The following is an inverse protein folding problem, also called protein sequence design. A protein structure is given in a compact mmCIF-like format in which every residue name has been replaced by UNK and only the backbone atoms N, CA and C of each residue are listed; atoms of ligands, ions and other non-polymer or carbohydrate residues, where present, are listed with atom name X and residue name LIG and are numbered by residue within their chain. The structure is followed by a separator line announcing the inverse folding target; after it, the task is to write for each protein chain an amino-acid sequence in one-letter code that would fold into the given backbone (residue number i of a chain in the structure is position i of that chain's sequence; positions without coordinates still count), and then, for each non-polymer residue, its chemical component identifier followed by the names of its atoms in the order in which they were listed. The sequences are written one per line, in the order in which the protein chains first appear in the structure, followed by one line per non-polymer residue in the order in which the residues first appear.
data_IF_679948452868
#
_entry.id   IF_679948452868
#
_cell.length_a   1.000
_cell.length_b   1.000
_cell.length_c   1.000
_cell.angle_alpha   90.00
_cell.angle_beta   90.00
_cell.angle_gamma   90.00
#
_symmetry.space_group_name_H-M   'P 1'
#
loop_
_entity.id
_entity.type
_entity.pdbx_description
1 polymer ?
#
# COMPACT_ATOMS: atom_id res chain seq x y z
N UNK A 1 40.60 45.04 -7.34
CA UNK A 1 40.05 44.54 -5.98
C UNK A 1 38.54 44.58 -5.70
N UNK A 2 38.01 45.02 -6.94
CA UNK A 2 36.14 44.96 -7.08
C UNK A 2 36.33 43.01 -7.43
N UNK A 3 36.64 42.43 -8.52
CA UNK A 3 36.39 41.82 -9.02
C UNK A 3 36.73 40.08 -8.18
N UNK A 4 37.65 40.47 -7.21
CA UNK A 4 37.92 39.01 -6.07
C UNK A 4 36.64 39.46 -5.61
N UNK A 5 35.76 40.55 -4.70
CA UNK A 5 34.89 40.27 -3.70
C UNK A 5 34.18 39.99 -4.50
N UNK A 6 33.78 40.48 -5.38
CA UNK A 6 32.93 40.14 -6.59
C UNK A 6 32.62 38.36 -6.75
N UNK A 7 33.56 37.92 -6.89
CA UNK A 7 33.99 36.23 -6.81
C UNK A 7 33.61 36.01 -5.39
N UNK A 8 34.10 36.17 -4.63
CA UNK A 8 34.39 36.08 -3.03
C UNK A 8 32.62 36.03 -3.19
N UNK A 9 31.87 37.22 -3.05
CA UNK A 9 30.42 37.18 -2.77
C UNK A 9 29.40 35.75 -3.53
N UNK A 10 29.53 35.66 -4.79
CA UNK A 10 28.88 34.77 -5.71
C UNK A 10 29.32 33.47 -4.54
N UNK A 11 30.68 33.13 -4.41
CA UNK A 11 30.36 32.09 -3.84
C UNK A 11 30.04 31.61 -3.06
N UNK A 12 29.85 32.38 -2.04
CA UNK A 12 29.33 32.60 -0.30
C UNK A 12 27.39 31.91 -0.60
N UNK A 13 27.28 32.78 -1.94
CA UNK A 13 25.86 33.15 -1.61
C UNK A 13 25.50 31.55 -2.77
N UNK A 14 25.91 31.17 -3.45
CA UNK A 14 26.19 29.86 -3.94
C UNK A 14 26.11 28.39 -3.06
N UNK A 15 27.08 28.52 -1.88
CA UNK A 15 27.56 27.76 -0.59
C UNK A 15 25.89 27.91 -0.05
N UNK A 16 25.52 28.80 0.78
CA UNK A 16 24.70 29.25 1.51
C UNK A 16 23.27 28.69 0.33
N UNK A 17 23.36 28.38 -1.18
CA UNK A 17 21.62 28.05 -1.50
C UNK A 17 22.26 26.61 -1.38
N UNK A 18 23.16 26.26 -1.81
CA UNK A 18 23.89 24.84 -1.72
C UNK A 18 23.37 23.57 -0.33
N UNK A 19 23.80 24.24 0.80
CA UNK A 19 23.36 24.09 1.81
C UNK A 19 21.90 23.90 2.56
N UNK A 20 21.23 25.14 2.22
CA UNK A 20 19.75 24.97 2.13
C UNK A 20 19.14 23.92 1.40
N UNK A 21 19.65 23.76 0.30
CA UNK A 21 18.82 22.20 -0.74
C UNK A 21 18.68 21.00 -0.04
N UNK A 22 20.41 20.90 0.17
CA UNK A 22 21.04 19.82 1.13
C UNK A 22 19.92 18.94 2.31
N UNK A 23 19.76 20.69 3.18
CA UNK A 23 18.84 20.75 4.33
C UNK A 23 17.51 20.12 4.17
N UNK A 24 17.14 20.75 2.86
CA UNK A 24 15.38 20.56 2.59
C UNK A 24 15.41 19.02 1.87
N UNK A 25 16.26 18.55 1.42
CA UNK A 25 16.81 17.50 0.95
C UNK A 25 16.94 15.62 1.93
N UNK A 26 17.36 16.51 3.01
CA UNK A 26 17.63 15.99 3.74
C UNK A 26 16.31 15.48 4.85
N UNK A 27 15.56 16.90 5.20
CA UNK A 27 14.16 16.63 5.96
C UNK A 27 12.76 15.81 5.32
N UNK A 28 13.03 16.05 3.75
CA UNK A 28 12.35 15.83 2.51
C UNK A 28 12.56 13.88 2.52
N UNK A 29 13.70 13.52 2.80
CA UNK A 29 14.08 12.41 2.84
C UNK A 29 14.03 11.89 4.19
N UNK A 30 13.78 12.20 5.20
CA UNK A 30 13.73 11.13 6.93
C UNK A 30 12.40 11.86 6.86
N UNK A 31 11.65 12.60 5.65
CA UNK A 31 9.83 12.17 5.91
C UNK A 31 9.32 11.41 5.23
N UNK A 32 9.93 11.52 3.74
CA UNK A 32 9.51 9.81 2.89
C UNK A 32 9.96 8.66 3.91
N UNK A 33 10.98 8.82 4.76
CA UNK A 33 11.29 7.02 6.11
C UNK A 33 10.66 6.74 6.88
N UNK A 34 10.17 7.90 7.66
CA UNK A 34 8.85 8.35 8.54
C UNK A 34 7.85 7.46 7.57
N UNK A 35 7.14 7.75 6.65
CA UNK A 35 5.81 7.38 6.28
C UNK A 35 5.90 5.90 5.68
N UNK A 36 7.21 5.40 5.11
CA UNK A 36 7.53 3.99 5.06
C UNK A 36 7.22 3.59 6.14
N UNK A 37 7.66 3.86 7.23
CA UNK A 37 7.69 2.75 8.76
C UNK A 37 6.94 3.03 8.96
N UNK A 38 5.51 3.99 9.59
CA UNK A 38 4.84 4.01 9.41
C UNK A 38 3.49 3.43 8.72
N UNK A 39 3.71 3.25 7.82
CA UNK A 39 2.90 2.15 6.21
C UNK A 39 3.22 0.49 7.15
N UNK A 40 4.60 0.26 6.84
CA UNK A 40 5.12 -1.02 7.42
C UNK A 40 4.13 -1.55 8.96
N UNK A 41 4.81 -0.82 9.47
CA UNK A 41 4.16 -0.83 11.18
C UNK A 41 2.56 -1.27 11.25
N UNK A 42 1.94 -0.14 10.04
CA UNK A 42 0.22 -0.38 10.08
C UNK A 42 0.04 -1.76 9.32
N UNK A 43 0.66 -2.29 8.49
CA UNK A 43 0.65 -3.26 7.45
C UNK A 43 0.83 -4.43 8.67
N UNK A 44 1.99 -5.02 9.08
CA UNK A 44 2.12 -5.85 10.58
C UNK A 44 0.83 -5.80 11.34
N UNK A 45 0.37 -4.55 12.16
CA UNK A 45 -0.63 -4.84 12.68
C UNK A 45 -1.82 -5.62 12.24
N UNK A 46 -2.25 -4.88 11.10
CA UNK A 46 -3.20 -5.54 10.30
C UNK A 46 -3.21 -7.36 9.76
N UNK A 47 -1.74 -7.54 9.93
CA UNK A 47 -1.76 -9.46 9.32
C UNK A 47 -1.66 -9.80 10.89
N UNK A 48 -1.48 -8.92 12.06
CA UNK A 48 -1.19 -9.72 13.52
C UNK A 48 -3.06 -10.00 14.03
N UNK A 49 -3.70 -8.98 13.28
CA UNK A 49 -5.27 -8.74 13.63
C UNK A 49 -6.13 -10.05 12.99
N UNK A 50 -5.54 -9.83 11.35
CA UNK A 50 -6.17 -10.78 10.55
C UNK A 50 -6.05 -12.45 10.76
N UNK A 51 -4.55 -12.65 11.41
CA UNK A 51 -4.11 -13.79 11.68
C UNK A 51 -4.76 -14.93 12.71
N UNK A 52 -5.09 -13.28 14.70
CA UNK A 52 -5.63 -13.37 15.42
C UNK A 52 -7.25 -14.29 15.45
N UNK A 53 -8.11 -12.72 14.20
CA UNK A 53 -9.14 -13.41 13.59
C UNK A 53 -9.58 -14.69 12.89
N UNK A 54 -8.19 -15.43 12.19
CA UNK A 54 -8.57 -16.62 11.83
C UNK A 54 -8.66 -17.34 12.80
N UNK A 55 -7.69 -17.53 14.08
CA UNK A 55 -7.20 -18.42 15.09
C UNK A 55 -8.85 -18.26 15.98
N UNK A 56 -9.22 -17.00 16.23
CA UNK A 56 -11.28 -17.06 16.82
C UNK A 56 -12.09 -17.82 16.01
N UNK A 57 -12.13 -17.70 14.09
CA UNK A 57 -13.36 -18.15 13.67
C UNK A 57 -12.68 -19.90 13.81
N UNK A 58 -11.70 -20.42 13.57
CA UNK A 58 -11.47 -21.60 13.53
C UNK A 58 -11.62 -21.92 14.98
N UNK A 59 -11.48 -21.46 16.39
CA UNK A 59 -11.85 -22.18 17.61
C UNK A 59 -13.35 -21.77 17.39
N UNK A 60 -14.26 -20.84 16.82
CA UNK A 60 -15.84 -20.92 16.99
C UNK A 60 -16.25 -22.05 16.40
N UNK A 61 -15.52 -22.34 15.12
CA UNK A 61 -15.88 -23.33 14.25
C UNK A 61 -16.35 -24.73 14.49
N UNK A 62 -15.09 -24.78 15.76
CA UNK A 62 -14.62 -25.82 16.47
C UNK A 62 -15.54 -26.37 17.54
N UNK A 63 -16.34 -25.41 18.77
CA UNK A 63 -17.28 -25.28 19.32
C UNK A 63 -18.64 -24.76 19.00
N UNK A 64 -18.77 -24.81 17.68
CA UNK A 64 -20.36 -24.98 17.57
C UNK A 64 -20.57 -26.57 16.62
N UNK A 65 -19.36 -27.05 16.16
CA UNK A 65 -19.10 -28.57 15.55
C UNK A 65 -19.54 -29.29 16.95
N UNK A 66 -18.27 -29.32 18.11
CA UNK A 66 -19.02 -29.86 19.45
C UNK A 66 -20.68 -29.63 19.83
N UNK A 67 -21.18 -28.54 19.94
CA UNK A 67 -22.28 -27.63 20.26
C UNK A 67 -23.57 -28.69 19.49
N UNK A 68 -23.28 -28.95 17.95
CA UNK A 68 -24.47 -29.68 17.23
C UNK A 68 -24.12 -31.10 17.23
N UNK A 69 -23.35 -31.67 17.85
CA UNK A 69 -22.79 -32.95 18.42
C UNK A 69 -23.40 -33.67 19.44
N UNK A 70 -23.31 -32.49 20.60
CA UNK A 70 -24.43 -32.53 21.51
C UNK A 70 -25.43 -32.34 21.42
N UNK A 71 -26.05 -31.54 20.98
CA UNK A 71 -27.84 -31.56 20.83
C UNK A 71 -27.79 -32.80 19.83
N UNK A 72 -26.97 -33.71 18.49
CA UNK A 72 -27.60 -34.72 17.75
C UNK A 72 -27.67 -35.82 19.08
N UNK A 73 -26.52 -36.03 20.22
CA UNK A 73 -26.73 -37.03 20.97
C UNK A 73 -27.60 -37.15 22.12
N UNK A 74 -27.99 -36.07 22.30
CA UNK A 74 -29.04 -35.40 23.23
C UNK A 74 -30.49 -36.03 22.89
N UNK A 75 -30.44 -35.63 21.19
CA UNK A 75 -31.93 -35.97 20.48
C UNK A 75 -31.93 -37.20 20.34
N UNK A 76 -30.81 -37.93 20.21
CA UNK A 76 -30.61 -39.67 20.17
C UNK A 76 -31.37 -40.51 20.87
N UNK A 77 -30.66 -39.94 22.31
CA UNK A 77 -31.48 -40.48 23.73
C UNK A 77 -32.72 -40.47 23.88
N UNK A 78 -33.23 -39.02 23.41
CA UNK A 78 -34.81 -38.69 23.55
C UNK A 78 -35.58 -39.64 22.99
N UNK A 79 -35.12 -39.65 22.18
CA UNK A 79 -35.59 -40.39 20.44
C UNK A 79 -35.67 -41.76 20.79
N UNK A 80 -34.86 -42.16 21.64
CA UNK A 80 -34.53 -43.94 21.99
C UNK A 80 -36.15 -43.90 23.56
N UNK A 81 -35.48 -42.76 24.16
CA UNK A 81 -36.48 -43.43 25.63
C UNK A 81 -37.77 -43.06 24.74
N UNK A 82 -38.57 -42.43 24.20
CA UNK A 82 -40.10 -41.70 23.29
C UNK A 82 -40.00 -43.30 22.49
N UNK A 83 -39.03 -43.73 21.67
CA UNK A 83 -38.97 -44.78 20.98
C UNK A 83 -39.54 -46.80 21.77
N UNK A 84 -39.03 -46.50 23.47
CA UNK A 84 -39.03 -47.20 24.28
C UNK A 84 -40.34 -47.44 25.07
N UNK A 85 -40.71 -45.97 25.20
CA UNK A 85 -42.09 -45.78 25.86
C UNK A 85 -43.34 -45.80 24.97
N UNK A 86 -43.11 -45.36 23.39
CA UNK A 86 -44.06 -45.82 22.49
C UNK A 86 -44.46 -47.78 22.49
N UNK A 87 -43.18 -48.34 22.75
CA UNK A 87 -43.36 -49.55 22.53
C UNK A 87 -44.00 -50.26 23.85
N UNK A 88 -43.57 -49.52 25.21
CA UNK A 88 -44.58 -50.12 26.12
C UNK A 88 -45.92 -49.86 25.80
N UNK A 89 -46.38 -48.63 25.46
CA UNK A 89 -47.57 -48.22 25.39
C UNK A 89 -48.43 -49.37 24.31
N UNK A 90 -47.52 -49.69 23.03
CA UNK A 90 -48.28 -50.66 22.12
C UNK A 90 -48.03 -51.80 22.44
N UNK A 91 -47.33 -51.96 23.79
CA UNK A 91 -47.60 -53.65 24.52
C UNK A 91 -48.50 -52.84 25.17
N UNK A 92 -48.93 -52.76 25.83
CA UNK A 92 -50.22 -52.49 26.90
C UNK A 92 -51.36 -52.41 26.44
N UNK A 93 -51.43 -51.90 25.05
CA UNK A 93 -52.38 -51.86 24.09
C UNK A 93 -52.64 -53.26 23.18
N UNK A 94 -51.14 -54.07 23.37
CA UNK A 94 -51.44 -56.16 22.72
C UNK A 94 -52.02 -56.18 23.70
N UNK A 95 -52.26 -55.76 25.02
CA UNK A 95 -53.04 -56.11 25.95
C UNK A 95 -54.51 -56.27 25.92
N UNK A 96 -54.85 -55.51 24.79
CA UNK A 96 -56.13 -55.73 24.30
C UNK A 96 -56.71 -57.14 23.93
N UNK A 97 -55.72 -58.43 23.88
CA UNK A 97 -56.23 -59.37 24.36
C UNK A 97 -56.95 -59.54 25.85
N UNK A 98 -56.25 -59.20 26.55
CA UNK A 98 -56.69 -58.66 28.06
C UNK A 98 -57.98 -57.97 28.61
N UNK A 99 -58.07 -56.72 27.50
CA UNK A 99 -59.48 -55.51 27.26
C UNK A 99 -60.12 -55.95 26.49
N UNK A 100 -60.39 -56.92 25.23
CA UNK A 100 -61.26 -58.29 24.62
C UNK A 100 -61.78 -59.46 25.93
N UNK A 101 -60.98 -59.68 26.95
CA UNK A 101 -61.27 -60.97 27.39
C UNK A 101 -61.82 -60.44 28.87
N UNK A 102 -61.55 -59.41 29.27
CA UNK A 102 -62.51 -58.69 30.39
C UNK A 102 -63.59 -57.49 30.24
N UNK A 103 -63.69 -57.15 28.83
CA UNK A 103 -64.67 -56.08 28.80
C UNK A 103 -65.27 -56.57 27.21
N UNK A 104 -65.37 -58.24 27.24
CA UNK A 104 -66.24 -58.41 26.20
C UNK A 104 -66.26 -57.99 24.33
N UNK A 105 -65.54 -57.60 23.86
CA UNK A 105 -65.27 -57.23 22.79
C UNK A 105 -64.67 -55.50 22.11
N UNK A 106 -63.97 -55.03 21.92
CA UNK A 106 -63.65 -54.01 21.20
C UNK A 106 -64.31 -53.68 20.08
N UNK A 107 -64.68 -52.43 19.49
CA UNK A 107 -65.15 -52.19 18.35
C UNK A 107 -65.26 -52.93 17.13
N UNK A 108 -64.88 -53.45 16.98
CA UNK A 108 -65.06 -55.16 15.79
C UNK A 108 -65.80 -55.68 15.55
N UNK A 109 -66.74 -55.45 16.32
CA UNK A 109 -68.02 -56.70 16.40
C UNK A 109 -69.01 -56.66 15.19
N UNK A 110 -68.57 -55.55 14.07
CA UNK A 110 -68.76 -55.97 12.98
C UNK A 110 -68.46 -56.62 11.11
N UNK A 111 -67.31 -56.89 12.00
CA UNK A 111 -66.97 -57.90 10.77
C UNK A 111 -66.69 -59.20 11.38
N UNK A 112 -67.58 -59.98 12.37
CA UNK A 112 -68.02 -61.13 12.69
C UNK A 112 -69.12 -61.85 11.95
N UNK A 113 -69.25 -61.77 10.59
CA UNK A 113 -70.29 -62.12 9.17
C UNK A 113 -69.61 -63.06 8.83
N UNK A 114 -68.13 -62.57 8.60
CA UNK A 114 -67.42 -63.61 7.37
C UNK A 114 -66.03 -64.33 7.54
N UNK A 115 -66.12 -64.67 8.87
CA UNK A 115 -65.35 -65.83 9.50
C UNK A 115 -65.99 -66.97 10.22
N UNK A 116 -67.13 -67.79 9.56
CA UNK A 116 -67.62 -68.90 10.35
C UNK A 116 -66.12 -69.54 9.61
N UNK A 117 -65.59 -70.19 10.37
CA UNK A 117 -64.08 -71.16 9.86
C UNK A 117 -62.60 -70.73 10.49
N UNK A 118 -62.85 -70.32 11.84
CA UNK A 118 -61.42 -70.57 12.75
C UNK A 118 -61.51 -71.30 14.15
N UNK A 119 -61.71 -72.36 14.52
CA UNK A 119 -61.30 -72.69 16.23
C UNK A 119 -60.35 -72.66 16.72
N UNK A 120 -60.83 -71.35 17.46
CA UNK A 120 -60.04 -70.49 18.28
C UNK A 120 -60.99 -70.41 19.32
N UNK A 121 -60.91 -71.39 21.07
CA UNK A 121 -61.93 -71.20 21.82
C UNK A 121 -62.48 -69.91 21.84
N UNK A 122 -63.90 -69.79 22.10
CA UNK A 122 -64.30 -68.40 22.45
C UNK A 122 -65.32 -68.77 23.77
N UNK A 123 -64.69 -69.02 25.17
CA UNK A 123 -65.36 -69.15 26.62
C UNK A 123 -66.83 -68.88 26.24
N UNK A 124 -68.06 -69.89 25.89
CA UNK A 124 -69.01 -69.15 25.87
C UNK A 124 -69.91 -69.59 27.23
N UNK A 125 -70.48 -68.93 28.41
CA UNK A 125 -70.94 -69.50 29.70
C UNK A 125 -72.15 -70.77 29.35
N UNK A 126 -71.68 -71.49 29.68
CA UNK A 126 -72.63 -73.04 29.89
C UNK A 126 -73.98 -72.80 30.67
N UNK A 127 -74.10 -72.61 31.94
CA UNK A 127 -74.47 -72.13 32.91
C UNK A 127 -75.63 -71.50 32.67
N UNK A 128 -76.92 -71.56 33.04
CA UNK A 128 -78.24 -70.50 32.56
C UNK A 128 -78.26 -69.28 34.03
N UNK A 129 -77.38 -69.83 34.86
CA UNK A 129 -77.35 -68.79 36.24
C UNK A 129 -76.09 -67.79 35.64
N UNK A 130 -75.09 -68.51 35.01
CA UNK A 130 -74.47 -67.62 34.68
C UNK A 130 -74.36 -66.32 33.67
N UNK A 131 -75.47 -66.75 32.75
CA UNK A 131 -75.81 -65.79 31.60
C UNK A 131 -76.93 -65.04 32.27
N UNK A 132 -77.76 -64.90 33.14
CA UNK A 132 -79.08 -64.27 33.94
C UNK A 132 -78.06 -63.36 34.91
N UNK A 133 -76.70 -63.75 35.65
CA UNK A 133 -75.99 -62.76 35.82
C UNK A 133 -75.26 -61.95 35.52
N UNK A 134 -74.67 -61.93 34.01
CA UNK A 134 -73.48 -61.47 33.15
C UNK A 134 -74.92 -60.63 32.42
N UNK A 135 -76.53 -60.93 32.31
CA UNK A 135 -77.00 -59.92 31.94
C UNK A 135 -77.16 -58.80 33.24
N UNK A 136 -77.98 -59.26 34.37
CA UNK A 136 -77.94 -58.39 35.51
C UNK A 136 -76.38 -57.22 35.48
N UNK A 137 -75.58 -57.87 35.53
CA UNK A 137 -74.45 -57.12 35.37
C UNK A 137 -74.06 -56.16 34.08
N UNK A 138 -74.80 -56.24 32.94
CA UNK A 138 -75.02 -55.32 31.87
C UNK A 138 -76.04 -54.69 32.17
N UNK A 139 -77.23 -54.80 32.41
CA UNK A 139 -77.84 -53.66 32.88
C UNK A 139 -77.79 -52.93 34.18
N UNK A 140 -76.68 -53.23 34.73
CA UNK A 140 -76.41 -52.45 36.08
C UNK A 140 -74.96 -51.27 35.41
N UNK A 141 -74.39 -52.28 34.55
CA UNK A 141 -73.43 -51.29 33.64
C UNK A 141 -74.05 -49.90 32.56
N UNK A 142 -75.19 -50.14 32.16
CA UNK A 142 -76.06 -49.80 30.71
C UNK A 142 -76.64 -48.47 31.98
N UNK A 143 -76.45 -48.73 33.08
CA UNK A 143 -77.73 -47.67 34.05
C UNK A 143 -77.05 -46.72 34.20
N UNK A 144 -75.46 -46.92 34.84
CA UNK A 144 -74.07 -46.31 35.23
C UNK A 144 -73.65 -45.12 33.94
N UNK A 145 -73.82 -45.58 33.01
CA UNK A 145 -73.39 -44.99 31.59
C UNK A 145 -74.57 -44.46 31.37
N UNK A 146 -74.71 -43.09 31.20
CA UNK A 146 -75.65 -41.89 30.42
C UNK A 146 -75.23 -42.12 28.94
N UNK A 147 -75.80 -41.88 28.51
CA UNK A 147 -75.87 -41.71 26.90
C UNK A 147 -74.66 -40.58 26.45
N UNK A 148 -74.60 -39.62 27.08
CA UNK A 148 -73.73 -38.78 27.04
C UNK A 148 -72.32 -38.90 27.35
N UNK A 149 -72.25 -39.97 28.43
CA UNK A 149 -70.74 -40.60 28.49
C UNK A 149 -70.48 -41.44 27.33
N UNK A 150 -71.31 -42.13 26.80
CA UNK A 150 -70.83 -42.46 25.52
C UNK A 150 -70.21 -42.06 24.27
N UNK A 151 -71.45 -40.74 24.37
CA UNK A 151 -70.93 -39.95 22.92
C UNK A 151 -69.95 -39.31 23.39
N UNK A 152 -69.29 -38.62 24.46
CA UNK A 152 -68.05 -38.01 24.90
C UNK A 152 -66.81 -39.72 24.56
N UNK A 153 -66.99 -40.60 25.04
CA UNK A 153 -65.95 -41.62 24.37
C UNK A 153 -65.99 -41.64 23.13
N UNK A 154 -66.68 -41.46 22.13
CA UNK A 154 -66.82 -41.79 20.60
C UNK A 154 -66.43 -40.82 20.28
N UNK A 155 -66.67 -39.33 20.79
CA UNK A 155 -65.94 -37.92 20.18
C UNK A 155 -64.57 -38.04 20.94
N UNK A 156 -64.25 -38.45 21.70
CA UNK A 156 -62.81 -38.99 22.24
C UNK A 156 -62.15 -39.59 21.33
N UNK A 157 -62.81 -41.20 20.79
CA UNK A 157 -62.24 -41.97 20.11
C UNK A 157 -62.03 -41.44 18.41
N UNK A 158 -62.93 -40.60 18.26
CA UNK A 158 -63.05 -39.79 16.78
C UNK A 158 -61.70 -38.76 16.60
N UNK A 159 -61.43 -38.16 17.57
CA UNK A 159 -60.33 -36.65 17.91
C UNK A 159 -59.11 -37.40 17.96
N UNK A 160 -58.74 -39.04 18.66
CA UNK A 160 -57.98 -39.64 18.60
C UNK A 160 -57.26 -39.98 17.56
N UNK A 161 -58.36 -40.44 16.18
CA UNK A 161 -57.97 -40.91 14.93
C UNK A 161 -57.76 -40.08 14.01
N UNK A 162 -58.51 -38.80 13.96
CA UNK A 162 -58.06 -38.11 13.38
C UNK A 162 -56.88 -37.35 13.01
N UNK A 163 -56.14 -37.11 14.73
CA UNK A 163 -55.00 -36.86 15.48
C UNK A 163 -53.79 -37.73 14.25
N UNK A 164 -54.05 -39.12 14.05
CA UNK A 164 -52.91 -39.56 13.48
C UNK A 164 -52.77 -39.50 11.97
N UNK A 165 -53.72 -39.02 11.43
CA UNK A 165 -53.30 -38.67 9.94
C UNK A 165 -53.09 -37.14 9.29
N UNK A 166 -52.00 -36.44 10.75
CA UNK A 166 -51.83 -35.22 9.87
C UNK A 166 -50.37 -35.58 10.10
N UNK A 167 -50.01 -35.18 8.53
CA UNK A 167 -48.32 -35.57 7.91
C UNK A 167 -47.64 -34.44 9.16
N UNK A 168 -47.63 -34.00 9.59
CA UNK A 168 -46.90 -33.07 10.85
C UNK A 168 -45.69 -33.54 11.40
N UNK A 169 -45.92 -34.87 12.12
CA UNK A 169 -45.02 -35.83 13.03
C UNK A 169 -43.89 -36.27 12.23
N UNK A 170 -43.79 -36.51 10.81
CA UNK A 170 -42.86 -36.35 9.45
C UNK A 170 -42.06 -35.50 9.59
N UNK A 171 -42.42 -34.23 9.17
CA UNK A 171 -42.02 -33.04 9.05
C UNK A 171 -41.43 -32.78 10.14
N UNK A 172 -41.18 -33.12 11.49
CA UNK A 172 -40.41 -32.45 12.33
C UNK A 172 -39.30 -33.38 12.68
N UNK A 173 -39.05 -34.47 12.23
CA UNK A 173 -37.96 -35.05 12.47
C UNK A 173 -36.96 -34.75 11.37
N UNK A 174 -37.38 -34.07 10.36
CA UNK A 174 -36.33 -33.65 9.65
C UNK A 174 -36.05 -32.08 9.87
N UNK A 175 -36.44 -31.62 10.39
CA UNK A 175 -36.16 -30.24 10.78
C UNK A 175 -34.61 -30.34 11.64
N UNK A 176 -33.38 -30.11 10.67
CA UNK A 176 -32.24 -30.02 11.60
C UNK A 176 -32.35 -28.02 12.29
N UNK A 177 -33.00 -28.54 13.43
CA UNK A 177 -32.64 -27.24 14.58
C UNK A 177 -31.59 -26.52 14.09
N UNK A 178 -31.93 -25.10 13.41
CA UNK A 178 -30.65 -24.63 12.75
C UNK A 178 -31.26 -23.51 14.01
N UNK A 179 -30.69 -22.99 15.51
CA UNK A 179 -31.30 -22.14 15.87
C UNK A 179 -30.15 -20.83 15.59
N UNK A 180 -30.86 -19.88 14.66
CA UNK A 180 -30.12 -19.17 14.03
C UNK A 180 -29.79 -18.12 14.88
N UNK A 181 -30.10 -17.67 16.19
CA UNK A 181 -29.79 -17.05 17.63
C UNK A 181 -28.83 -17.49 18.62
N UNK A 182 -28.07 -18.83 18.29
CA UNK A 182 -27.04 -19.20 18.78
C UNK A 182 -25.94 -18.27 19.29
N UNK A 183 -25.48 -17.67 20.19
CA UNK A 183 -24.07 -16.75 20.30
C UNK A 183 -23.42 -16.93 20.15
N UNK A 184 -22.72 -18.22 19.68
CA UNK A 184 -21.19 -18.46 18.54
C UNK A 184 -21.62 -18.24 17.46
N UNK A 185 -23.11 -18.35 16.56
CA UNK A 185 -23.47 -18.13 15.37
C UNK A 185 -23.49 -17.03 14.86
N UNK A 186 -23.86 -15.99 15.79
CA UNK A 186 -23.64 -14.60 15.77
C UNK A 186 -22.35 -13.79 15.63
N UNK A 187 -21.88 -14.64 16.78
CA UNK A 187 -20.17 -14.55 16.87
C UNK A 187 -18.93 -14.55 15.88
N UNK A 188 -19.29 -15.95 15.22
CA UNK A 188 -18.68 -16.36 13.80
C UNK A 188 -19.10 -15.36 12.85
N UNK A 189 -20.72 -14.69 12.55
CA UNK A 189 -20.44 -14.37 11.50
C UNK A 189 -19.80 -12.50 11.72
N UNK A 190 -20.05 -12.14 12.84
CA UNK A 190 -19.31 -10.76 13.22
C UNK A 190 -18.02 -10.95 13.23
N UNK A 191 -17.41 -11.96 13.29
CA UNK A 191 -15.65 -12.13 13.34
C UNK A 191 -15.74 -12.23 11.97
N UNK A 192 -16.50 -13.14 10.84
CA UNK A 192 -15.84 -13.17 9.75
C UNK A 192 -16.44 -11.95 8.49
N UNK A 193 -17.41 -11.37 9.25
CA UNK A 193 -17.53 -9.62 8.58
C UNK A 193 -15.84 -8.55 9.02
N UNK A 194 -15.88 -9.14 10.03
CA UNK A 194 -14.41 -7.83 10.52
C UNK A 194 -13.21 -8.74 9.71
N UNK A 195 -13.23 -10.02 9.71
CA UNK A 195 -12.00 -10.39 8.72
C UNK A 195 -11.90 -10.21 7.24
N UNK A 196 -13.24 -9.95 6.89
CA UNK A 196 -13.71 -9.43 5.28
C UNK A 196 -13.01 -8.25 5.41
N UNK A 197 -13.13 -7.15 6.33
CA UNK A 197 -13.27 -5.70 6.51
C UNK A 197 -11.22 -5.72 6.48
N UNK A 198 -11.15 -6.40 7.15
CA UNK A 198 -9.27 -6.05 7.72
C UNK A 198 -8.97 -6.99 6.18
N UNK A 199 -9.05 -7.96 5.88
CA UNK A 199 -8.67 -8.13 4.20
C UNK A 199 -8.36 -6.77 3.57
N UNK A 200 -9.71 -6.40 3.16
CA UNK A 200 -9.98 -5.00 1.98
C UNK A 200 -9.02 -4.22 2.64
N UNK A 201 -8.96 -3.89 3.69
CA UNK A 201 -7.92 -2.77 4.29
C UNK A 201 -6.33 -2.92 4.32
N UNK A 202 -6.14 -4.47 3.95
CA UNK A 202 -4.50 -4.93 3.81
C UNK A 202 -4.62 -4.70 2.08
N UNK A 203 -5.41 -5.10 1.24
CA UNK A 203 -5.55 -5.07 0.19
C UNK A 203 -5.38 -3.91 -0.23
N UNK A 204 -5.84 -2.68 0.19
CA UNK A 204 -5.84 -1.07 0.17
C UNK A 204 -4.84 -0.87 0.49
N UNK A 205 -3.67 -1.48 1.73
CA UNK A 205 -2.93 -1.19 1.92
C UNK A 205 -1.55 -1.39 0.97
N UNK A 206 -1.44 -2.61 0.73
CA UNK A 206 -1.03 -3.22 -0.65
C UNK A 206 -0.97 -2.41 -1.30
N UNK A 207 -1.86 -2.41 -2.39
CA UNK A 207 -2.06 -1.64 -3.06
C UNK A 207 -1.39 -0.39 -3.51
N UNK A 208 -1.51 0.24 -2.21
CA UNK A 208 -1.27 1.99 -2.10
C UNK A 208 0.47 2.35 -1.79
N UNK A 209 1.10 0.61 -1.17
CA UNK A 209 2.40 0.65 -0.99
C UNK A 209 3.43 0.10 -2.30
N UNK A 210 2.59 -0.22 -3.49
CA UNK A 210 2.80 -0.56 -4.54
C UNK A 210 2.99 0.54 -5.52
N UNK A 211 2.13 1.30 -5.55
CA UNK A 211 1.96 2.62 -6.32
C UNK A 211 2.79 3.19 -5.66
N UNK A 212 3.09 3.32 -4.72
CA UNK A 212 4.32 4.41 -4.17
C UNK A 212 5.36 4.20 -4.09
N UNK A 213 5.85 2.28 -4.46
CA UNK A 213 7.29 2.01 -5.38
C UNK A 213 7.45 3.00 -6.47
N UNK A 214 6.23 2.49 -7.16
CA UNK A 214 6.68 3.35 -8.43
C UNK A 214 6.31 4.33 -9.03
N UNK A 215 6.15 5.26 -7.92
CA UNK A 215 6.07 6.81 -7.99
C UNK A 215 7.43 7.11 -7.85
N UNK A 216 8.21 6.29 -6.86
CA UNK A 216 9.64 6.57 -6.46
C UNK A 216 10.46 6.88 -7.69
N UNK A 217 10.53 5.43 -7.94
CA UNK A 217 11.09 4.72 -9.14
C UNK A 217 11.25 5.88 -10.51
N UNK A 218 9.55 6.23 -10.54
CA UNK A 218 10.06 7.32 -12.01
C UNK A 218 10.52 8.57 -11.27
N UNK A 219 10.15 8.94 -9.95
CA UNK A 219 10.70 9.91 -9.76
C UNK A 219 12.26 9.94 -9.63
N UNK A 220 13.31 8.45 -9.46
CA UNK A 220 14.35 8.55 -9.25
C UNK A 220 14.90 8.34 -11.11
N UNK A 221 14.08 7.82 -12.20
CA UNK A 221 14.21 8.05 -13.48
C UNK A 221 14.42 9.60 -13.93
N UNK A 222 13.39 10.31 -13.35
CA UNK A 222 13.60 11.55 -13.65
C UNK A 222 14.34 12.39 -13.27
N UNK A 223 15.15 12.36 -11.88
CA UNK A 223 15.96 13.17 -11.40
C UNK A 223 16.92 12.52 -12.20
N UNK A 224 17.14 11.13 -12.65
CA UNK A 224 18.47 10.56 -13.31
C UNK A 224 18.79 11.32 -14.27
N UNK A 225 17.74 11.27 -14.98
CA UNK A 225 17.46 12.19 -16.14
C UNK A 225 17.82 14.01 -16.36
N UNK A 226 17.28 14.38 -15.48
CA UNK A 226 17.84 15.60 -15.49
C UNK A 226 18.68 15.85 -15.17
N UNK A 227 19.83 15.27 -14.33
CA UNK A 227 21.41 15.34 -13.44
C UNK A 227 22.19 14.90 -15.05
N UNK A 228 21.29 13.90 -15.38
CA UNK A 228 22.35 13.57 -16.83
C UNK A 228 22.40 14.94 -17.93
N UNK A 229 21.07 15.80 -17.85
CA UNK A 229 21.05 16.98 -18.60
C UNK A 229 21.73 18.08 -18.35
N UNK A 230 21.90 18.28 -16.99
CA UNK A 230 22.31 19.53 -16.14
C UNK A 230 24.17 19.14 -16.12
N UNK A 231 24.34 17.63 -16.10
CA UNK A 231 26.19 17.70 -16.08
C UNK A 231 26.50 17.54 -17.87
N UNK A 232 25.70 17.14 -18.47
CA UNK A 232 26.02 17.48 -20.22
C UNK A 232 26.01 19.22 -20.39
N UNK A 233 25.10 20.07 -20.47
CA UNK A 233 25.29 21.28 -20.16
C UNK A 233 26.10 21.83 -19.52
N UNK A 234 26.41 21.37 -17.99
CA UNK A 234 27.98 22.32 -17.27
C UNK A 234 29.07 21.72 -18.00
N UNK A 235 29.23 20.47 -18.68
CA UNK A 235 30.60 19.94 -19.68
C UNK A 235 30.12 21.05 -21.14
N UNK A 236 29.28 21.34 -21.71
CA UNK A 236 29.26 21.91 -23.03
C UNK A 236 29.70 23.43 -22.47
N UNK A 237 29.45 23.52 -21.37
CA UNK A 237 30.16 25.48 -21.05
C UNK A 237 31.08 25.36 -20.23
N UNK A 238 31.54 24.31 -19.59
CA UNK A 238 33.19 24.45 -19.37
C UNK A 238 34.20 23.88 -20.91
N UNK A 239 33.39 23.58 -21.44
CA UNK A 239 34.07 23.62 -23.11
C UNK A 239 34.42 25.02 -24.00
N UNK A 240 33.15 25.36 -24.04
CA UNK A 240 32.58 26.62 -24.55
C UNK A 240 33.80 27.77 -23.89
N UNK A 241 33.80 27.82 -22.59
CA UNK A 241 34.77 28.44 -21.62
C UNK A 241 36.26 28.12 -21.96
N UNK A 242 36.61 26.95 -21.85
CA UNK A 242 38.19 26.75 -22.58
C UNK A 242 38.26 27.04 -23.81
N UNK A 243 37.28 27.37 -24.75
CA UNK A 243 37.85 27.62 -26.44
C UNK A 243 37.66 29.30 -25.95
N UNK A 244 37.03 29.76 -25.64
CA UNK A 244 37.34 31.18 -25.51
C UNK A 244 37.99 31.88 -24.65
N UNK A 245 38.68 30.50 -23.26
CA UNK A 245 40.35 31.33 -22.28
C UNK A 245 41.40 30.94 -23.57
N UNK A 246 41.49 29.90 -25.08
CA UNK A 246 42.32 29.81 -25.54
C UNK A 246 42.40 30.86 -26.55
N UNK A 247 41.41 31.42 -27.36
CA UNK A 247 41.06 32.66 -27.56
C UNK A 247 41.73 33.55 -27.72
N UNK A 248 41.40 34.15 -26.07
CA UNK A 248 41.99 35.36 -25.69
C UNK A 248 43.52 35.16 -25.39
N UNK A 249 43.86 33.78 -24.60
CA UNK A 249 45.30 33.62 -25.01
C UNK A 249 46.06 33.63 -26.35
N UNK A 250 45.75 33.41 -27.42
CA UNK A 250 46.31 33.49 -28.51
C UNK A 250 45.94 34.95 -29.08
N UNK A 251 44.89 35.69 -29.07
CA UNK A 251 44.89 36.94 -28.92
C UNK A 251 45.85 37.97 -28.28
N UNK A 252 46.04 37.89 -27.32
CA UNK A 252 46.98 38.07 -26.02
C UNK A 252 48.73 38.16 -26.42
N UNK A 253 48.81 36.85 -27.14
CA UNK A 253 50.17 36.64 -27.60
C UNK A 253 50.63 37.22 -29.32
N UNK A 254 49.37 37.32 -30.22
CA UNK A 254 49.59 38.37 -31.17
C UNK A 254 49.85 39.65 -30.83
N UNK A 255 48.80 40.33 -29.79
CA UNK A 255 48.92 41.63 -29.49
C UNK A 255 50.41 42.03 -28.62
N UNK A 256 50.92 40.62 -28.23
CA UNK A 256 52.28 41.06 -27.42
C UNK A 256 53.21 40.93 -28.81
N UNK A 257 53.58 40.08 -29.74
CA UNK A 257 54.27 39.74 -30.66
C UNK A 257 54.27 41.29 -31.36
N UNK A 258 53.35 41.54 -31.44
CA UNK A 258 53.20 43.24 -32.45
C UNK A 258 53.73 44.23 -31.77
N UNK A 259 53.51 44.29 -30.25
CA UNK A 259 53.96 45.28 -29.68
C UNK A 259 55.41 45.11 -29.53
N UNK A 260 56.15 43.97 -29.47
CA UNK A 260 57.48 43.77 -29.90
C UNK A 260 58.13 44.38 -30.90
N UNK A 261 57.37 43.88 -32.06
CA UNK A 261 57.85 44.28 -33.23
C UNK A 261 57.78 45.59 -33.58
N UNK A 262 56.89 46.43 -33.00
CA UNK A 262 56.81 48.12 -33.01
C UNK A 262 58.22 48.67 -32.33
N UNK A 263 58.32 47.80 -31.20
CA UNK A 263 59.36 48.21 -30.35
C UNK A 263 60.45 47.82 -30.78
N UNK A 264 60.81 47.05 -31.69
CA UNK A 264 62.08 46.81 -32.48
C UNK A 264 62.61 47.76 -33.46
N UNK A 265 61.75 48.10 -34.39
CA UNK A 265 61.30 48.98 -35.29
C UNK A 265 61.77 50.44 -35.05
N UNK A 266 61.20 51.00 -33.75
CA UNK A 266 61.20 51.83 -32.54
C UNK A 266 63.06 52.04 -32.53
N UNK A 267 63.24 50.76 -31.74
CA UNK A 267 64.90 50.71 -31.94
C UNK A 267 66.21 50.67 -33.01
N UNK A 268 65.26 50.13 -33.91
CA UNK A 268 66.03 50.20 -35.24
C UNK A 268 66.15 51.83 -35.73
N UNK A 269 65.17 52.55 -35.55
CA UNK A 269 64.86 53.89 -36.41
C UNK A 269 65.67 54.80 -35.54
N UNK A 270 65.50 55.15 -33.91
CA UNK A 270 66.58 55.32 -33.26
C UNK A 270 68.24 55.31 -33.55
N UNK A 271 68.33 53.64 -33.64
CA UNK A 271 70.10 53.51 -33.92
C UNK A 271 70.25 54.13 -35.32
N UNK A 272 69.26 53.99 -36.17
CA UNK A 272 70.06 55.04 -37.46
C UNK A 272 69.91 56.37 -37.24
N UNK A 273 68.90 56.92 -36.68
CA UNK A 273 69.07 58.68 -36.58
C UNK A 273 70.08 58.43 -35.50
N UNK A 274 70.38 57.84 -34.60
CA UNK A 274 72.07 58.07 -33.65
C UNK A 274 73.23 57.94 -34.73
N UNK A 275 73.09 56.84 -35.70
CA UNK A 275 74.34 57.15 -36.74
C UNK A 275 74.50 58.13 -37.35
N UNK A 276 73.25 58.18 -38.02
CA UNK A 276 72.83 59.81 -38.97
C UNK A 276 73.41 61.52 -38.07
N UNK A 277 73.14 61.19 -36.96
CA UNK A 277 73.62 62.41 -36.07
C UNK A 277 74.98 62.34 -35.77
N UNK A 278 75.64 61.21 -35.53
CA UNK A 278 77.13 61.21 -35.58
C UNK A 278 78.16 61.33 -36.26
N UNK A 279 77.32 60.57 -37.66
CA UNK A 279 78.08 61.13 -38.77
C UNK A 279 78.09 62.67 -39.07
N UNK A 280 77.20 63.46 -38.91
CA UNK A 280 77.35 64.57 -39.11
C UNK A 280 77.95 65.42 -38.26
N UNK A 281 77.89 65.22 -37.19
CA UNK A 281 78.82 65.83 -36.34
C UNK A 281 80.33 65.15 -36.43
N UNK A 282 80.38 64.32 -37.16
CA UNK A 282 81.83 63.91 -37.23
C UNK A 282 82.16 64.92 -38.90
N UNK A 283 81.49 65.26 -39.27
CA UNK A 283 81.46 65.72 -41.31
C UNK A 283 81.69 67.49 -40.23
N UNK A 284 80.72 67.54 -39.38
CA UNK A 284 81.01 68.99 -38.93
C UNK A 284 82.13 69.28 -38.14
N UNK A 285 82.94 68.40 -37.43
CA UNK A 285 84.11 68.10 -36.89
C UNK A 285 85.62 68.50 -37.54
N UNK A 286 85.43 67.74 -38.85
CA UNK A 286 86.14 67.38 -39.95
C UNK A 286 86.43 68.87 -40.62
N UNK A 287 85.11 69.59 -40.90
CA UNK A 287 85.32 70.92 -41.33
C UNK A 287 85.83 71.75 -40.65
N UNK A 288 85.39 71.75 -38.91
CA UNK A 288 85.87 72.88 -37.97
C UNK A 288 87.76 72.67 -38.23
N UNK A 289 88.55 71.81 -38.22
CA UNK A 289 89.50 71.48 -38.28
C UNK A 289 90.19 72.20 -39.29
N UNK A 290 89.49 71.65 -40.66
CA UNK A 290 89.98 72.27 -42.19
C UNK A 290 89.72 73.50 -41.74
N UNK A 291 88.81 74.12 -41.36
CA UNK A 291 88.29 76.23 -41.15
C UNK A 291 89.57 76.20 -40.34
N UNK A 292 89.93 76.05 -39.00
CA UNK A 292 90.77 76.01 -38.54
C UNK A 292 92.91 75.72 -38.86
N UNK A 293 92.84 75.26 -39.65
CA UNK A 293 93.76 75.33 -40.87
C UNK A 293 94.03 76.36 -41.61
N UNK A 294 92.79 77.30 -42.32
CA UNK A 294 92.76 78.46 -42.90
C UNK A 294 92.53 79.07 -41.39
N UNK A 295 92.80 79.14 -40.92
CA UNK A 295 92.59 80.47 -39.73
C UNK A 295 91.30 81.19 -39.52
N UNK A 296 90.69 80.26 -40.05
CA UNK A 296 89.09 80.84 -39.83
C UNK A 296 88.09 80.28 -38.76
N UNK A 297 87.30 80.73 -37.59
CA UNK A 297 86.99 80.39 -36.37
C UNK A 297 85.56 80.03 -37.21
N UNK A 298 84.77 79.39 -37.02
CA UNK A 298 83.02 78.97 -37.50
C UNK A 298 82.76 79.27 -35.82
N UNK A 299 81.82 80.65 -35.67
CA UNK A 299 80.98 80.19 -34.42
C UNK A 299 79.39 80.46 -35.15
N UNK A 300 78.65 79.80 -34.87
CA UNK A 300 76.99 80.33 -35.10
C UNK A 300 77.07 80.88 -34.04
N UNK A 301 76.27 81.98 -34.71
CA UNK A 301 75.32 83.32 -33.68
C UNK A 301 74.36 82.50 -33.46
N UNK A 302 73.80 82.97 -32.14
CA UNK A 302 72.27 81.98 -32.03
C UNK A 302 71.16 83.49 -32.24
N UNK A 303 71.53 84.12 -32.50
CA UNK A 303 70.38 85.57 -32.83
C UNK A 303 70.19 85.50 -34.65
N UNK A 304 70.90 84.91 -35.29
CA UNK A 304 70.85 85.19 -36.98
C UNK A 304 71.17 84.39 -37.90
N UNK A 305 69.63 83.47 -38.37
CA UNK A 305 70.04 83.00 -39.39
C UNK A 305 70.60 82.94 -40.95
N UNK A 306 71.20 84.08 -40.72
CA UNK A 306 71.82 84.26 -42.11
C UNK A 306 73.19 85.49 -42.58
N UNK A 307 74.08 84.53 -41.42
CA UNK A 307 75.58 85.39 -41.58
C UNK A 307 76.75 84.04 -41.71
N UNK A 308 77.49 83.25 -42.50
CA UNK A 308 77.51 82.23 -42.89
C UNK A 308 79.45 82.01 -42.45
N UNK A 309 80.19 82.86 -42.61
CA UNK A 309 81.44 83.54 -42.11
C UNK A 309 81.69 84.95 -41.66
N UNK A 310 82.24 84.73 -40.19
CA UNK A 310 82.81 85.70 -39.68
C UNK A 310 84.57 85.21 -40.13
N UNK A 311 85.59 86.02 -40.83
CA UNK A 311 86.81 86.18 -40.87
C UNK A 311 87.12 86.77 -39.51
N UNK A 312 87.62 86.20 -38.57
CA UNK A 312 88.33 86.34 -37.64
C UNK A 312 90.08 85.65 -37.75
N UNK A 313 90.96 86.36 -37.95
CA UNK A 313 92.20 85.52 -37.69
C UNK A 313 92.51 85.43 -36.55
N UNK A 314 93.05 83.97 -36.23
CA UNK A 314 93.29 83.64 -35.31
C UNK A 314 95.02 84.18 -34.68
N UNK A 315 94.69 84.78 -33.79
CA UNK A 315 95.43 85.57 -33.21
C UNK A 315 96.31 84.40 -31.94
N UNK A 316 97.03 83.98 -33.09
CA UNK A 316 98.14 83.17 -31.44
C UNK A 316 98.26 84.20 -30.07
N UNK A 317 97.87 83.23 -29.11
CA UNK A 317 98.57 83.75 -27.92
C UNK A 317 99.90 84.85 -28.04
N UNK A 318 100.05 85.96 -27.80
CA UNK A 318 101.45 86.36 -27.34
C UNK A 318 101.60 86.10 -25.81
N UNK A 319 102.24 84.83 -25.44
CA UNK A 319 102.91 84.06 -24.01
C UNK A 319 102.09 83.34 -23.75
#
# INVERSE_FOLDING_TARGET
MELEQIKAQVVLRYAKQRDSLELQIQQTKDAIANVENAMNISLVALQANIARNQRWLKAIHGWIAIHQDLCRRRRYRWDQEISKMRREILALEATEGFVKAVFGGGPNGALRDQQKNSSVGCFQPQSKCEKMWLSRRRKQAELVISQESCDRIRNIETLLRTRGLSTDEQVIAKKKFFVPHHSLLIREKELSEVATKLQVEQDVLLTNIDKRKQEKQQLEERWASVIEEISRELANSEENFRKRTIELQTRLEELLSQRDSMRMMEQEELIEATVKYVNRKRQMNELHQEFAHLGLSLSINGVGRFSYFERRPNYLPYR
#
